data_IF_057812049738
#
_entry.id   IF_057812049738
#
_cell.length_a   1.000
_cell.length_b   1.000
_cell.length_c   1.000
_cell.angle_alpha   90.00
_cell.angle_beta   90.00
_cell.angle_gamma   90.00
#
_symmetry.space_group_name_H-M   'P 1'
#
loop_
_entity.id
_entity.type
_entity.pdbx_description
1 polymer ?
#
# COMPACT_ATOMS: atom_id res chain seq x y z
N UNK A 1 3.35 12.81 -6.42
CA UNK A 1 3.62 11.82 -5.66
C UNK A 1 2.31 11.33 -5.89
N UNK A 2 2.17 10.35 -6.53
CA UNK A 2 0.65 9.11 -6.54
C UNK A 2 0.44 8.07 -5.65
N UNK A 3 -0.39 7.84 -4.44
CA UNK A 3 -0.73 7.66 -3.89
C UNK A 3 -1.52 6.45 -3.77
N UNK A 4 -1.41 4.92 -3.51
CA UNK A 4 -2.30 4.05 -4.05
C UNK A 4 -3.53 4.17 -3.19
N UNK A 5 -4.77 3.83 -4.29
CA UNK A 5 -5.81 3.59 -3.80
C UNK A 5 -6.47 2.50 -3.10
N UNK A 6 -6.70 1.73 -2.47
CA UNK A 6 -7.17 0.50 -1.81
C UNK A 6 -8.67 0.71 -1.61
N UNK A 7 -9.82 -0.17 -1.89
CA UNK A 7 -11.03 0.03 -2.09
C UNK A 7 -10.86 -0.56 -0.94
N UNK A 8 -10.52 -1.41 -0.17
CA UNK A 8 -10.95 -2.35 1.38
C UNK A 8 -10.00 -2.33 1.74
N UNK A 9 -10.15 -1.95 2.91
CA UNK A 9 -8.78 -1.93 3.98
C UNK A 9 -8.74 -3.43 4.31
N UNK A 10 -10.09 -3.74 4.53
CA UNK A 10 -9.91 -5.03 5.68
C UNK A 10 -9.40 -6.60 4.67
N UNK A 11 -9.95 -6.58 3.13
CA UNK A 11 -8.93 -7.29 2.53
C UNK A 11 -7.93 -6.91 2.14
N UNK A 12 -7.51 -5.80 2.10
CA UNK A 12 -6.11 -5.58 1.75
C UNK A 12 -4.99 -5.85 3.47
N UNK A 13 -5.57 -5.99 4.15
CA UNK A 13 -5.03 -6.39 5.51
C UNK A 13 -4.75 -8.02 5.75
N UNK A 14 -6.11 -8.60 4.95
CA UNK A 14 -6.07 -10.14 4.68
C UNK A 14 -5.41 -10.56 3.34
N UNK A 15 -4.75 -10.06 2.58
CA UNK A 15 -3.59 -9.91 1.74
C UNK A 15 -2.27 -9.82 2.18
N UNK A 16 -1.80 -8.99 3.13
CA UNK A 16 -0.91 -9.00 3.73
C UNK A 16 -0.75 -9.91 4.70
N UNK A 17 -1.71 -10.34 5.54
CA UNK A 17 -1.58 -11.97 6.11
C UNK A 17 -1.32 -12.98 5.61
N UNK A 18 -2.02 -13.07 4.61
CA UNK A 18 -1.75 -13.93 3.29
C UNK A 18 -0.60 -14.20 2.33
N UNK A 19 0.16 -12.90 2.74
CA UNK A 19 1.57 -13.07 2.04
C UNK A 19 2.39 -13.59 3.33
N UNK A 20 2.06 -13.72 4.48
CA UNK A 20 2.96 -14.31 5.36
C UNK A 20 3.49 -15.48 5.86
N UNK A 21 1.99 -16.23 4.88
CA UNK A 21 1.59 -17.54 5.02
C UNK A 21 2.56 -18.50 3.81
N UNK A 22 2.31 -17.44 2.65
CA UNK A 22 2.57 -18.29 1.70
C UNK A 22 4.61 -18.27 1.26
N UNK A 23 4.75 -19.15 0.83
CA UNK A 23 6.21 -18.99 0.19
C UNK A 23 6.28 -17.63 -1.01
N UNK A 24 7.83 -17.17 -0.69
CA UNK A 24 7.82 -16.00 -1.70
C UNK A 24 7.72 -16.54 -2.81
N UNK A 25 7.22 -15.96 -3.73
CA UNK A 25 7.36 -16.08 -5.60
C UNK A 25 8.29 -15.09 -5.72
N UNK A 26 9.05 -15.73 -7.26
CA UNK A 26 9.65 -14.79 -8.01
C UNK A 26 9.41 -13.50 -8.00
N UNK A 27 7.70 -13.64 -8.38
CA UNK A 27 7.28 -12.26 -8.57
C UNK A 27 6.06 -11.92 -8.47
N UNK A 28 5.18 -10.97 -8.07
CA UNK A 28 3.96 -10.69 -7.60
C UNK A 28 3.48 -9.40 -8.50
N UNK A 29 2.91 -10.44 -9.22
CA UNK A 29 1.42 -10.28 -10.29
C UNK A 29 0.23 -10.34 -10.32
N UNK A 30 -0.30 -10.26 -11.57
CA UNK A 30 -1.84 -10.38 -11.66
C UNK A 30 -2.37 -12.44 -11.30
N UNK A 31 -1.53 -12.98 -12.17
CA UNK A 31 -1.47 -13.97 -12.09
C UNK A 31 -1.50 -14.57 -10.49
N UNK A 32 -0.31 -14.34 -10.04
CA UNK A 32 -0.11 -14.57 -8.65
C UNK A 32 -0.77 -14.21 -7.41
N UNK A 33 -1.85 -13.18 -7.48
CA UNK A 33 -2.75 -12.38 -6.71
C UNK A 33 -3.86 -13.36 -6.91
N UNK A 34 -4.37 -14.37 -8.31
CA UNK A 34 -5.29 -15.31 -8.41
C UNK A 34 -4.98 -16.48 -7.94
N UNK A 35 -3.79 -16.81 -7.71
CA UNK A 35 -2.87 -18.47 -7.32
C UNK A 35 -3.28 -18.16 -5.48
N UNK A 36 -3.24 -17.17 -4.76
CA UNK A 36 -3.21 -16.91 -3.33
C UNK A 36 -4.69 -16.58 -2.90
N UNK A 37 -5.67 -16.97 -3.91
CA UNK A 37 -7.28 -16.46 -3.88
C UNK A 37 -7.53 -14.68 -3.95
N UNK A 38 -6.90 -14.03 -4.53
CA UNK A 38 -7.56 -12.68 -4.76
C UNK A 38 -7.79 -12.50 -6.21
N UNK A 39 -9.05 -13.03 -6.64
CA UNK A 39 -9.52 -12.78 -7.77
C UNK A 39 -10.29 -11.62 -8.11
N UNK A 40 -10.90 -10.55 -7.40
CA UNK A 40 -11.72 -9.40 -7.90
C UNK A 40 -10.15 -8.41 -8.51
N UNK A 41 -11.68 -7.85 -9.38
CA UNK A 41 -11.14 -6.83 -10.20
C UNK A 41 -10.13 -5.39 -8.71
N UNK A 42 -10.67 -5.06 -8.23
CA UNK A 42 -10.32 -4.62 -7.05
C UNK A 42 -9.19 -4.36 -6.08
N UNK A 43 -9.09 -5.94 -6.60
CA UNK A 43 -7.80 -7.01 -6.19
C UNK A 43 -6.70 -6.21 -6.60
N UNK A 44 -6.67 -5.67 -7.84
CA UNK A 44 -5.59 -5.12 -8.43
C UNK A 44 -4.58 -4.32 -8.08
N UNK A 45 -5.47 -3.85 -7.32
CA UNK A 45 -5.02 -2.22 -6.62
C UNK A 45 -3.52 -2.91 -5.62
N UNK A 46 -3.65 -4.17 -4.89
CA UNK A 46 -3.19 -4.62 -3.94
C UNK A 46 -1.11 -4.44 -4.61
N UNK A 47 -0.94 -4.57 -5.86
CA UNK A 47 0.00 -4.54 -6.53
C UNK A 47 1.05 -3.32 -6.25
N UNK A 48 0.22 -2.22 -6.38
CA UNK A 48 0.93 -0.98 -6.49
C UNK A 48 0.79 -0.55 -5.13
N UNK A 49 0.08 -0.70 -3.84
CA UNK A 49 -0.28 -0.62 -2.43
C UNK A 49 1.26 -1.17 -2.14
N UNK A 50 1.25 -2.84 -2.06
CA UNK A 50 2.64 -3.72 -1.62
C UNK A 50 3.99 -3.25 -1.89
N UNK A 51 4.03 -2.72 -3.56
CA UNK A 51 5.37 -1.82 -3.91
C UNK A 51 5.72 -0.28 -3.40
N UNK A 52 4.74 0.53 -3.40
CA UNK A 52 4.51 1.84 -2.15
C UNK A 52 5.09 1.39 -0.80
N UNK A 53 4.71 0.33 -0.48
CA UNK A 53 5.40 0.24 0.93
C UNK A 53 6.83 -0.43 1.01
N UNK A 54 6.86 -0.78 -0.06
CA UNK A 54 8.54 -1.29 -0.24
C UNK A 54 8.50 -3.06 0.11
N UNK A 55 7.68 -3.61 -0.24
CA UNK A 55 7.41 -5.32 -0.04
C UNK A 55 7.93 -5.70 -1.36
N UNK A 56 7.76 -5.27 -2.39
CA UNK A 56 8.22 -5.96 -3.46
C UNK A 56 8.87 -4.35 -4.64
N UNK A 57 9.97 -4.85 -5.81
CA UNK A 57 10.18 -3.96 -6.11
C UNK A 57 9.22 -3.12 -7.17
N UNK A 58 9.39 -1.85 -7.14
CA UNK A 58 8.68 -0.82 -7.75
C UNK A 58 8.80 -1.22 -9.47
N UNK A 59 10.20 -1.67 -10.06
CA UNK A 59 9.55 -2.04 -11.23
C UNK A 59 8.64 -3.04 -12.00
N UNK A 60 8.72 -3.14 -12.90
CA UNK A 60 8.01 -3.95 -13.71
C UNK A 60 8.19 -5.35 -13.53
N UNK A 61 9.70 -5.58 -12.52
CA UNK A 61 9.79 -7.06 -11.70
C UNK A 61 9.22 -7.32 -10.85
N UNK A 62 8.81 -6.74 -10.00
CA UNK A 62 8.08 -7.19 -8.70
C UNK A 62 8.26 -8.00 -8.22
N UNK A 63 9.51 -8.29 -7.93
CA UNK A 63 10.44 -9.47 -7.20
C UNK A 63 10.02 -8.95 -5.47
N UNK A 64 10.09 -9.97 -4.99
CA UNK A 64 10.39 -9.73 -3.25
C UNK A 64 11.63 -9.35 -2.47
N UNK A 65 11.24 -8.20 -2.26
CA UNK A 65 12.40 -7.50 -1.61
C UNK A 65 13.37 -7.99 -0.29
N UNK A 66 14.05 -7.09 0.31
CA UNK A 66 14.47 -7.90 1.79
C UNK A 66 14.03 -7.29 2.70
N UNK A 67 12.58 -6.40 2.75
CA UNK A 67 11.38 -6.50 3.46
C UNK A 67 10.53 -7.50 3.49
N UNK A 68 10.35 -8.09 2.43
CA UNK A 68 9.41 -9.06 2.67
C UNK A 68 9.87 -10.37 3.15
N UNK A 69 11.55 -10.48 3.45
CA UNK A 69 12.05 -11.39 4.20
C UNK A 69 11.82 -11.26 5.69
N UNK A 70 12.03 -9.99 5.84
CA UNK A 70 11.77 -8.98 7.38
C UNK A 70 10.63 -8.98 7.84
N UNK A 71 9.19 -9.06 6.77
CA UNK A 71 7.85 -9.54 6.77
C UNK A 71 7.45 -10.55 7.35
N UNK A 72 8.64 -12.26 6.78
CA UNK A 72 8.55 -13.28 7.29
C UNK A 72 8.89 -13.45 8.79
N UNK A 73 10.09 -12.75 9.25
CA UNK A 73 10.33 -12.86 10.83
C UNK A 73 9.54 -12.03 11.82
N UNK A 74 9.40 -10.94 11.17
CA UNK A 74 8.27 -9.81 11.86
C UNK A 74 7.84 -8.73 10.94
N UNK A 75 6.49 -9.21 10.99
CA UNK A 75 5.24 -8.91 10.21
C UNK A 75 4.90 -7.33 11.08
N UNK A 76 4.60 -6.87 12.15
CA UNK A 76 4.49 -5.95 12.37
C UNK A 76 5.57 -5.00 12.13
N UNK A 77 6.61 -5.08 12.47
CA UNK A 77 7.65 -4.15 12.48
C UNK A 77 8.19 -3.77 10.64
N UNK A 78 8.11 -5.27 10.01
CA UNK A 78 8.32 -4.61 8.23
C UNK A 78 7.35 -4.10 7.94
N UNK A 79 6.37 -3.99 7.88
CA UNK A 79 5.21 -3.36 7.64
C UNK A 79 4.71 -1.67 8.29
N UNK A 80 5.18 -1.66 9.62
CA UNK A 80 5.35 -0.48 10.15
C UNK A 80 6.33 0.34 9.12
N UNK A 81 7.19 -0.16 9.12
CA UNK A 81 8.11 0.49 8.41
C UNK A 81 7.97 0.61 7.20
N UNK A 82 7.63 -0.29 6.24
CA UNK A 82 7.24 0.18 4.84
C UNK A 82 6.25 1.62 4.71
N UNK A 83 5.03 1.08 5.58
CA UNK A 83 4.25 1.90 5.80
C UNK A 83 5.03 3.76 5.92
N UNK A 84 5.98 3.89 7.11
CA UNK A 84 6.61 4.90 7.56
C UNK A 84 7.15 5.52 6.39
N UNK A 85 8.12 4.40 5.15
CA UNK A 85 8.71 4.80 4.47
C UNK A 85 7.89 5.27 3.50
N UNK A 86 6.94 4.49 3.01
CA UNK A 86 5.88 5.11 1.56
C UNK A 86 5.20 6.45 1.93
N UNK A 87 5.08 6.74 3.31
CA UNK A 87 3.99 8.10 3.69
C UNK A 87 5.00 8.73 4.40
N UNK A 88 6.46 8.55 3.88
CA UNK A 88 7.26 9.78 4.62
C UNK A 88 6.90 11.46 4.53
N UNK A 89 6.24 11.70 3.43
CA UNK A 89 6.27 13.24 3.78
C UNK A 89 4.50 13.16 5.04
N UNK A 90 4.03 12.36 4.93
CA UNK A 90 3.05 12.62 6.08
C UNK A 90 3.28 12.27 7.41
N UNK A 91 3.98 11.68 7.64
CA UNK A 91 4.76 11.40 8.48
C UNK A 91 6.54 12.59 9.64
N UNK A 92 7.01 13.44 8.35
CA UNK A 92 7.49 14.54 8.23
C UNK A 92 6.55 15.19 9.00
N UNK A 93 4.95 15.80 8.26
CA UNK A 93 4.39 16.97 8.53
C UNK A 93 3.54 16.43 10.06
N UNK A 94 3.25 15.16 10.19
CA UNK A 94 2.68 14.72 11.47
C UNK A 94 3.42 13.45 12.05
N UNK A 95 4.28 13.53 12.99
CA UNK A 95 5.26 12.73 13.45
C UNK A 95 4.41 11.46 14.22
N UNK A 96 3.27 11.71 14.92
CA UNK A 96 2.44 10.79 15.20
C UNK A 96 1.36 10.45 14.18
N UNK A 97 1.67 10.47 13.04
CA UNK A 97 0.18 10.41 11.98
C UNK A 97 -0.29 9.52 12.15
N UNK A 98 -0.04 8.17 12.88
CA UNK A 98 -0.93 7.37 13.14
C UNK A 98 -2.04 7.19 14.23
N UNK A 99 -1.96 8.43 15.35
CA UNK A 99 -2.49 8.74 16.12
C UNK A 99 -3.50 9.84 15.81
N UNK A 100 -3.44 10.35 14.45
CA UNK A 100 -4.13 11.53 14.09
C UNK A 100 -5.72 11.01 13.32
N UNK A 101 -6.86 11.90 13.49
CA UNK A 101 -7.89 11.89 12.96
C UNK A 101 -8.08 11.46 11.49
N UNK A 102 -9.16 10.77 11.43
CA UNK A 102 -9.47 11.16 10.38
C UNK A 102 -9.83 12.39 8.90
N UNK A 103 -9.49 13.64 9.75
CA UNK A 103 -9.83 14.65 8.86
C UNK A 103 -8.77 15.29 9.21
N UNK A 104 -7.55 15.23 10.11
CA UNK A 104 -6.19 15.53 9.70
C UNK A 104 -5.69 15.49 8.75
N UNK A 105 -5.92 14.12 8.99
CA UNK A 105 -5.52 12.74 7.58
C UNK A 105 -5.88 13.20 6.05
N UNK A 106 -7.35 13.43 5.83
CA UNK A 106 -8.53 13.93 4.79
C UNK A 106 -7.52 15.45 4.29
N UNK A 107 -7.46 16.07 5.48
CA UNK A 107 -6.91 17.83 5.02
C UNK A 107 -5.18 17.54 4.49
N UNK A 108 -4.52 16.91 4.84
CA UNK A 108 -3.11 16.14 4.82
C UNK A 108 -3.35 15.87 2.70
N UNK A 109 -3.78 15.06 2.89
CA UNK A 109 -4.19 14.33 1.55
C UNK A 109 -4.74 15.44 0.38
N UNK A 110 -5.87 15.93 0.90
CA UNK A 110 -6.34 17.21 -0.26
C UNK A 110 -5.40 18.19 -0.58
N UNK A 111 -4.42 18.26 0.21
CA UNK A 111 -3.40 19.41 0.12
C UNK A 111 -2.31 19.35 -0.58
N UNK A 112 -2.06 17.64 -0.79
CA UNK A 112 -1.20 16.79 -1.65
C UNK A 112 -1.18 15.91 -3.54
N UNK A 113 -3.25 16.00 -3.06
CA UNK A 113 -3.75 16.33 -4.52
C UNK A 113 -3.57 17.17 -5.59
N UNK A 114 -2.88 17.41 -6.09
CA UNK A 114 -3.11 18.79 -7.26
C UNK A 114 -4.55 17.90 -8.25
N UNK A 115 -5.77 17.73 -7.76
CA UNK A 115 -6.57 18.01 -8.67
C UNK A 115 -6.65 19.50 -8.90
N UNK A 116 -6.46 20.07 -9.83
CA UNK A 116 -6.80 21.12 -10.39
C UNK A 116 -8.58 21.26 -10.12
N UNK A 117 -9.23 22.80 -9.63
CA UNK A 117 -10.24 22.86 -9.09
C UNK A 117 -10.99 22.80 -10.49
N UNK A 118 -10.98 22.29 -11.35
CA UNK A 118 -11.70 22.19 -12.52
C UNK A 118 -12.13 20.48 -13.01
N UNK A 119 -13.39 20.47 -12.13
CA UNK A 119 -14.96 19.93 -12.29
C UNK A 119 -15.68 20.35 -10.90
N UNK A 120 -15.89 21.21 -10.63
CA UNK A 120 -17.47 22.15 -10.21
C UNK A 120 -17.80 22.81 -11.14
N UNK A 121 -18.63 22.32 -11.89
CA UNK A 121 -19.64 22.63 -13.44
C UNK A 121 -19.84 22.07 -13.83
N UNK A 122 -21.34 21.84 -13.47
CA UNK A 122 -22.32 20.62 -14.51
C UNK A 122 -21.96 19.50 -13.73
N UNK A 123 -23.16 18.62 -12.85
CA UNK A 123 -23.79 17.99 -13.27
C UNK A 123 -25.34 17.81 -12.16
#
# INVERSE_FOLDING_TARGET
>A
MKFPTVQSSDKFKSFLRKLDEVGMPDKVDLPYLKSIGFNSSSHRSFIPAIKFIGLVEDKRGGAPTARWKDMKSNFEQAIGEGVKEGYHALFQTYPNAHHQDQEALFRYFKGQTSESNDKVKNM
#
